data_IF_389558244841
#
_entry.id   IF_389558244841
#
_cell.length_a   1.000
_cell.length_b   1.000
_cell.length_c   1.000
_cell.angle_alpha   90.00
_cell.angle_beta   90.00
_cell.angle_gamma   90.00
#
_symmetry.space_group_name_H-M   'P 1'
#
loop_
_entity.id
_entity.type
_entity.pdbx_description
1 polymer ?
#
# COMPACT_ATOMS: atom_id res chain seq x y z
N UNK A 1 10.04 14.68 -33.92
CA UNK A 1 10.14 13.38 -33.03
C UNK A 1 10.31 14.27 -31.76
N UNK A 2 9.17 14.03 -30.82
CA UNK A 2 9.40 14.61 -29.40
C UNK A 2 9.28 13.18 -28.65
N UNK A 3 10.63 13.02 -28.06
CA UNK A 3 10.95 12.07 -27.17
C UNK A 3 10.01 12.31 -25.80
N UNK A 4 8.70 11.28 -25.90
CA UNK A 4 7.55 11.47 -24.71
C UNK A 4 8.57 11.15 -23.46
N UNK A 5 9.53 11.55 -22.92
CA UNK A 5 9.99 11.55 -21.75
C UNK A 5 8.61 11.06 -20.53
N UNK A 6 8.52 10.01 -20.68
CA UNK A 6 7.91 10.03 -19.34
C UNK A 6 8.26 9.58 -18.19
N UNK A 7 7.53 10.99 -17.44
CA UNK A 7 8.46 11.38 -16.24
C UNK A 7 8.05 10.59 -14.99
N UNK A 8 9.50 10.40 -14.69
CA UNK A 8 9.53 9.03 -13.44
C UNK A 8 9.30 9.92 -12.04
N UNK A 9 8.04 9.69 -11.25
CA UNK A 9 7.80 10.18 -10.28
C UNK A 9 8.01 9.10 -9.30
N UNK A 10 8.84 10.17 -8.36
CA UNK A 10 9.65 9.48 -6.92
C UNK A 10 8.93 10.15 -5.42
N UNK A 11 8.26 9.01 -4.90
CA UNK A 11 7.94 9.66 -3.81
C UNK A 11 8.74 9.09 -2.27
N UNK A 12 9.47 10.01 -2.41
CA UNK A 12 10.51 9.61 -0.90
C UNK A 12 9.50 9.90 0.18
N UNK A 13 8.66 10.67 0.53
CA UNK A 13 8.11 11.17 1.75
C UNK A 13 6.71 10.59 2.13
N UNK A 14 6.24 10.68 3.15
CA UNK A 14 4.83 10.17 3.10
C UNK A 14 3.91 10.99 3.00
N UNK A 15 4.05 12.24 2.54
CA UNK A 15 3.33 13.29 2.05
C UNK A 15 3.60 13.50 0.84
N UNK A 16 4.15 12.45 -0.11
CA UNK A 16 4.33 12.68 -1.82
C UNK A 16 2.92 11.52 -2.33
N UNK A 17 3.01 10.62 -1.11
CA UNK A 17 1.80 9.27 -1.33
C UNK A 17 0.55 10.02 -1.43
N UNK A 18 0.18 11.22 -1.04
CA UNK A 18 -0.79 12.21 -1.22
C UNK A 18 -1.12 12.08 -3.00
N UNK A 19 -0.78 12.05 -3.72
CA UNK A 19 -0.30 12.05 -5.16
C UNK A 19 -1.21 10.87 -5.96
N UNK A 20 -1.46 9.51 -5.61
CA UNK A 20 -2.16 8.90 -5.61
C UNK A 20 -2.91 8.59 -4.23
N UNK A 21 -3.89 9.08 -3.20
CA UNK A 21 -4.46 9.11 -2.56
C UNK A 21 -5.74 8.66 -3.27
N UNK A 22 -6.01 7.41 -2.85
CA UNK A 22 -7.63 6.85 -3.14
C UNK A 22 -7.29 6.16 -4.67
N UNK A 23 -5.88 5.72 -4.86
CA UNK A 23 -6.10 5.18 -6.20
C UNK A 23 -5.07 3.69 -6.18
N UNK A 24 -5.67 2.75 -6.90
CA UNK A 24 -5.52 1.39 -6.93
C UNK A 24 -4.37 1.46 -8.15
N UNK A 25 -3.16 1.09 -7.90
CA UNK A 25 -2.19 0.67 -8.08
C UNK A 25 -1.40 -0.32 -8.19
N UNK A 26 -0.66 -1.23 -9.77
CA UNK A 26 -0.22 -2.51 -9.56
C UNK A 26 1.26 -2.04 -8.92
N UNK A 27 1.93 -2.80 -7.84
CA UNK A 27 3.50 -3.36 -7.70
C UNK A 27 4.13 -3.94 -8.66
N UNK A 28 5.05 -3.44 -9.63
CA UNK A 28 5.45 -4.38 -10.44
C UNK A 28 6.98 -4.64 -9.94
N UNK A 29 7.66 -3.74 -8.78
CA UNK A 29 8.59 -4.59 -8.27
C UNK A 29 9.13 -3.83 -6.50
N UNK A 30 9.12 -4.70 -6.09
CA UNK A 30 9.60 -5.22 -4.27
C UNK A 30 10.92 -4.91 -4.20
N UNK A 31 11.50 -3.73 -3.23
CA UNK A 31 13.13 -3.95 -3.10
C UNK A 31 12.94 -3.26 -2.00
N UNK A 32 13.57 -4.40 -0.87
CA UNK A 32 14.06 -4.20 0.55
C UNK A 32 15.30 -3.40 0.06
N UNK A 33 15.69 -2.10 1.25
CA UNK A 33 16.88 -1.56 1.34
C UNK A 33 17.72 -2.34 2.35
N UNK A 34 18.61 -2.57 1.95
CA UNK A 34 19.78 -3.29 2.79
C UNK A 34 20.21 -2.95 4.21
N UNK A 35 19.73 -4.29 4.87
CA UNK A 35 20.02 -4.12 6.36
C UNK A 35 18.34 -4.13 6.97
N UNK A 36 17.03 -4.23 6.12
CA UNK A 36 15.86 -4.15 6.51
C UNK A 36 15.31 -5.74 6.13
N UNK A 37 14.36 -6.30 7.01
CA UNK A 37 13.65 -7.95 6.43
C UNK A 37 12.42 -8.10 7.80
N UNK A 38 12.31 -8.95 7.88
CA UNK A 38 11.39 -8.92 8.22
C UNK A 38 11.47 -10.76 9.04
N UNK A 39 11.56 -10.92 9.85
CA UNK A 39 11.96 -12.53 10.71
C UNK A 39 10.82 -12.49 12.55
N UNK A 40 10.25 -13.49 11.82
CA UNK A 40 9.52 -14.40 12.93
C UNK A 40 8.09 -12.82 12.80
N UNK A 41 7.49 -12.35 11.79
CA UNK A 41 6.89 -11.31 11.91
C UNK A 41 7.29 -10.09 12.47
N UNK A 42 8.14 -10.09 12.63
CA UNK A 42 8.91 -8.95 13.79
C UNK A 42 9.90 -8.29 11.87
N UNK A 43 9.55 -6.63 12.16
CA UNK A 43 10.67 -5.98 10.63
C UNK A 43 11.54 -5.63 11.95
N UNK A 44 13.24 -5.67 11.38
CA UNK A 44 14.40 -5.94 11.72
C UNK A 44 14.78 -4.31 10.85
N UNK A 45 15.68 -3.54 11.36
CA UNK A 45 16.34 -2.33 10.44
C UNK A 45 17.53 -1.89 10.89
N UNK A 46 18.76 -1.62 10.44
CA UNK A 46 19.95 -1.16 10.93
C UNK A 46 19.86 0.34 10.97
N UNK A 47 18.86 0.75 10.24
CA UNK A 47 18.82 2.26 10.18
C UNK A 47 17.50 2.91 9.47
N UNK A 48 16.78 3.19 11.58
CA UNK A 48 15.39 3.26 11.37
C UNK A 48 14.59 4.55 10.69
N UNK A 49 15.91 5.61 10.45
CA UNK A 49 15.56 6.86 9.39
C UNK A 49 15.47 7.12 8.03
N UNK A 50 16.03 5.70 7.45
CA UNK A 50 15.51 5.16 6.11
C UNK A 50 14.32 4.76 5.91
N UNK A 51 14.32 4.90 4.78
CA UNK A 51 13.24 3.76 4.01
C UNK A 51 13.19 2.61 4.36
N UNK A 52 12.45 1.28 4.68
CA UNK A 52 12.45 -0.09 4.59
C UNK A 52 13.04 -0.58 2.94
N UNK A 53 11.93 -0.40 2.25
CA UNK A 53 12.12 -0.73 0.76
C UNK A 53 12.02 0.37 -0.09
N UNK A 54 12.22 0.40 -1.39
CA UNK A 54 11.40 0.98 -2.61
C UNK A 54 10.44 0.09 -3.28
N UNK A 55 9.45 0.27 -3.74
CA UNK A 55 8.40 -0.22 -4.83
C UNK A 55 8.20 0.64 -6.20
N UNK A 56 8.29 -0.25 -7.17
CA UNK A 56 7.75 0.72 -8.37
C UNK A 56 6.52 0.21 -8.50
N UNK A 57 5.34 1.21 -8.65
CA UNK A 57 4.34 0.74 -9.46
C UNK A 57 3.46 1.50 -10.58
N UNK A 58 2.81 1.20 -11.08
CA UNK A 58 1.70 1.67 -12.24
C UNK A 58 0.37 2.10 -11.54
N UNK A 59 -0.46 3.31 -11.75
CA UNK A 59 -1.61 3.77 -11.23
C UNK A 59 -2.15 4.06 -12.72
N UNK A 60 -3.11 4.19 -12.46
CA UNK A 60 -4.14 4.76 -13.37
C UNK A 60 -3.96 6.04 -14.21
N UNK A 61 -3.09 7.01 -12.37
CA UNK A 61 -2.84 8.41 -13.43
C UNK A 61 -1.17 8.34 -13.79
N UNK A 62 -0.45 7.35 -13.62
CA UNK A 62 1.10 7.65 -14.00
C UNK A 62 1.35 6.37 -14.13
N UNK A 63 1.62 6.15 -15.53
CA UNK A 63 2.79 5.28 -16.05
C UNK A 63 3.76 4.11 -15.19
N UNK A 64 4.82 4.99 -14.46
CA UNK A 64 5.61 4.41 -12.97
C UNK A 64 5.70 5.55 -12.06
N UNK A 65 6.02 4.87 -10.90
CA UNK A 65 6.10 5.37 -10.19
C UNK A 65 7.03 4.89 -9.04
N UNK A 66 8.06 5.34 -8.40
CA UNK A 66 8.82 4.99 -7.83
C UNK A 66 8.33 5.23 -6.18
N UNK A 67 7.78 4.75 -5.27
CA UNK A 67 7.73 4.70 -3.93
C UNK A 67 8.41 4.19 -2.98
N UNK A 68 8.74 4.94 -2.13
CA UNK A 68 9.53 4.62 -0.72
C UNK A 68 9.16 4.31 0.44
N UNK A 69 9.13 2.88 1.26
CA UNK A 69 7.98 2.74 2.41
C UNK A 69 9.34 3.00 3.60
N UNK A 70 8.20 3.99 3.94
CA UNK A 70 9.24 4.41 5.39
C UNK A 70 8.19 3.86 6.72
N UNK A 71 7.44 3.40 6.46
CA UNK A 71 5.87 2.73 7.42
C UNK A 71 6.60 1.09 7.90
N UNK A 72 6.54 0.84 9.40
CA UNK A 72 6.93 -0.67 9.50
C UNK A 72 5.56 -1.70 9.13
N UNK A 73 4.55 -1.17 9.19
CA UNK A 73 3.43 -2.31 9.00
C UNK A 73 3.53 -2.44 7.31
N UNK A 74 3.44 -1.41 6.73
CA UNK A 74 3.60 -1.28 5.03
C UNK A 74 4.34 -2.17 4.88
N UNK A 75 5.77 -1.96 5.13
CA UNK A 75 6.56 -2.37 5.12
C UNK A 75 6.22 -4.29 4.92
N UNK A 76 5.84 -4.82 6.28
CA UNK A 76 5.77 -5.89 6.59
C UNK A 76 4.61 -6.55 5.91
N UNK A 77 3.72 -5.57 5.37
CA UNK A 77 2.85 -6.72 4.04
C UNK A 77 3.00 -6.92 3.14
N UNK A 78 4.35 -6.08 2.45
CA UNK A 78 4.87 -6.45 1.40
C UNK A 78 5.84 -7.46 2.01
N UNK A 79 6.74 -7.54 2.68
CA UNK A 79 7.30 -8.34 2.57
C UNK A 79 6.91 -9.85 2.67
N UNK A 80 5.82 -10.00 3.80
CA UNK A 80 4.82 -11.25 3.56
C UNK A 80 4.31 -11.71 2.09
N UNK A 81 3.63 -10.65 1.90
CA UNK A 81 3.72 -10.77 0.19
C UNK A 81 4.50 -11.79 -0.55
N UNK A 82 5.52 -10.89 -0.90
CA UNK A 82 6.92 -10.72 -1.82
C UNK A 82 7.95 -11.76 -1.50
N UNK A 83 8.04 -12.56 -0.45
CA UNK A 83 9.28 -13.13 0.63
C UNK A 83 8.58 -14.25 1.41
N UNK A 84 7.61 -14.15 2.13
CA UNK A 84 7.17 -15.41 2.77
C UNK A 84 5.77 -15.85 2.49
N UNK A 85 5.50 -15.80 1.45
CA UNK A 85 4.08 -16.80 1.16
C UNK A 85 4.40 -16.94 -0.86
N UNK A 86 4.44 -17.98 -1.32
CA UNK A 86 4.68 -18.61 -2.30
C UNK A 86 4.11 -18.14 -3.27
N UNK A 87 4.43 -16.55 -3.45
CA UNK A 87 4.03 -15.61 -4.69
C UNK A 87 4.77 -15.96 -5.84
N UNK A 88 3.64 -16.09 -6.99
CA UNK A 88 3.91 -16.45 -8.39
C UNK A 88 3.62 -15.12 -9.50
N UNK A 89 4.80 -14.53 -9.72
CA UNK A 89 4.53 -13.73 -10.81
C UNK A 89 3.62 -13.90 -11.74
N UNK A 90 3.50 -15.04 -12.80
CA UNK A 90 2.81 -15.81 -13.86
C UNK A 90 1.35 -15.77 -13.40
N UNK A 91 0.76 -15.95 -12.48
CA UNK A 91 -0.24 -16.48 -11.98
C UNK A 91 -1.08 -15.13 -11.06
N UNK A 92 0.03 -14.06 -10.48
CA UNK A 92 -0.36 -13.79 -8.93
C UNK A 92 0.20 -11.89 -9.28
N UNK A 93 -0.71 -10.89 -8.86
CA UNK A 93 -0.19 -9.63 -8.91
C UNK A 93 -0.77 -9.05 -7.86
N UNK A 94 0.75 -8.28 -7.45
CA UNK A 94 0.16 -7.56 -5.78
C UNK A 94 -0.20 -5.98 -6.54
N UNK A 95 -1.66 -5.75 -5.79
CA UNK A 95 -2.00 -4.44 -6.28
C UNK A 95 -2.16 -3.86 -4.27
N UNK A 96 -1.51 -2.37 -4.56
CA UNK A 96 -1.55 -1.02 -3.32
C UNK A 96 -2.72 -0.35 -3.56
N UNK A 97 -3.83 0.08 -2.09
CA UNK A 97 -4.18 1.00 -2.13
C UNK A 97 -3.81 1.87 -1.07
N UNK A 98 -3.53 3.49 -1.63
CA UNK A 98 -2.55 4.20 -0.45
C UNK A 98 -4.09 5.22 -0.26
N UNK A 99 -4.27 5.55 1.27
CA UNK A 99 -5.25 6.52 1.18
C UNK A 99 -5.31 7.08 2.80
N UNK A 100 -5.19 8.48 2.68
CA UNK A 100 -5.16 8.96 4.22
C UNK A 100 -7.05 9.70 4.39
N UNK A 101 -7.51 9.04 3.57
CA UNK A 101 -9.45 9.73 3.93
C UNK A 101 -9.37 8.68 4.81
N UNK A 102 -9.44 8.09 5.75
CA UNK A 102 -9.75 7.51 6.62
C UNK A 102 -9.19 7.76 8.04
N UNK A 103 -8.19 8.67 8.02
CA UNK A 103 -7.54 9.69 9.05
C UNK A 103 -8.72 10.66 9.35
N UNK A 104 -9.97 11.38 8.98
CA UNK A 104 -10.66 11.90 8.78
C UNK A 104 -11.92 11.92 9.78
N UNK A 105 -12.08 10.68 10.11
CA UNK A 105 -12.52 10.54 11.76
C UNK A 105 -12.09 10.76 13.03
N UNK A 106 -12.81 11.61 13.63
CA UNK A 106 -12.76 12.48 14.54
C UNK A 106 -11.74 11.29 15.88
N UNK A 107 -12.26 10.24 15.99
CA UNK A 107 -12.28 8.96 16.61
C UNK A 107 -10.46 8.44 16.11
N UNK A 108 -10.31 8.31 15.04
CA UNK A 108 -8.95 8.27 14.16
C UNK A 108 -7.97 9.39 14.47
N UNK A 109 -8.11 10.33 14.67
CA UNK A 109 -7.27 11.62 14.83
C UNK A 109 -6.98 11.57 16.61
N UNK A 110 -7.95 11.42 17.32
CA UNK A 110 -7.55 11.31 18.95
C UNK A 110 -6.65 9.79 19.13
N UNK A 111 -6.79 8.41 18.77
CA UNK A 111 -6.31 7.69 18.63
C UNK A 111 -4.96 7.67 17.99
N UNK A 112 -4.68 8.08 17.13
CA UNK A 112 -3.28 8.54 16.25
C UNK A 112 -2.66 9.71 17.26
N UNK A 113 -3.28 10.82 17.77
CA UNK A 113 -2.34 11.39 18.32
C UNK A 113 -2.34 10.87 19.82
N UNK A 114 -2.75 9.82 20.17
CA UNK A 114 -2.58 9.33 21.67
C UNK A 114 -1.13 8.32 21.28
N UNK A 115 -1.57 7.79 20.11
CA UNK A 115 -0.32 6.79 19.72
C UNK A 115 1.15 7.64 19.54
N UNK A 116 0.55 8.72 19.07
CA UNK A 116 1.87 9.43 18.39
C UNK A 116 2.74 9.99 19.72
N UNK A 117 1.29 10.65 20.67
CA UNK A 117 2.14 10.66 22.26
C UNK A 117 2.94 9.83 22.99
N UNK A 118 2.68 9.00 23.34
CA UNK A 118 2.87 7.54 23.79
C UNK A 118 4.26 6.95 23.35
N UNK A 119 4.57 6.94 22.01
CA UNK A 119 5.15 6.03 21.19
C UNK A 119 5.70 6.42 19.72
N UNK A 120 5.87 7.91 19.79
CA UNK A 120 6.52 8.28 18.55
C UNK A 120 6.12 8.33 17.23
N UNK A 121 4.94 7.09 17.09
CA UNK A 121 4.78 7.08 15.46
C UNK A 121 3.35 7.01 15.39
N UNK A 122 2.60 6.70 14.32
CA UNK A 122 1.60 6.60 13.80
C UNK A 122 1.01 5.43 13.72
N UNK A 123 0.16 4.71 14.21
CA UNK A 123 -0.02 3.26 14.44
C UNK A 123 -0.98 2.62 13.16
N UNK A 124 -1.46 3.81 12.55
CA UNK A 124 -2.56 3.26 11.12
C UNK A 124 -1.35 2.46 10.07
N UNK A 125 -1.73 1.73 9.52
CA UNK A 125 -1.12 1.63 8.39
C UNK A 125 -2.15 2.26 6.90
N UNK A 126 -1.46 3.19 5.90
CA UNK A 126 -1.58 3.78 5.16
C UNK A 126 -2.24 3.08 3.53
N UNK A 127 -1.52 1.76 3.94
CA UNK A 127 -1.12 1.31 2.55
C UNK A 127 -2.12 -0.37 2.51
N UNK A 128 -3.28 -0.68 1.82
CA UNK A 128 -3.68 -2.11 1.96
C UNK A 128 -2.44 -2.40 0.54
N UNK A 129 -1.96 -3.94 1.04
CA UNK A 129 -1.20 -4.78 0.34
C UNK A 129 -2.73 -6.24 0.20
N UNK A 130 -2.70 -6.02 -1.30
CA UNK A 130 -3.80 -6.88 -2.10
C UNK A 130 -3.03 -8.20 -2.73
N UNK A 131 -3.42 -9.32 -2.87
CA UNK A 131 -2.71 -10.41 -3.94
C UNK A 131 -4.13 -10.99 -4.64
N UNK A 132 -3.72 -10.45 -5.89
CA UNK A 132 -4.83 -11.13 -6.98
C UNK A 132 -3.99 -11.99 -8.19
N UNK A 133 -5.20 -12.36 -8.73
CA UNK A 133 -4.75 -13.12 -9.97
C UNK A 133 -4.26 -12.01 -10.89
N UNK A 134 -3.52 -12.12 -11.43
CA UNK A 134 -2.86 -11.73 -12.96
C UNK A 134 -4.02 -11.74 -13.51
N UNK A 135 -3.53 -10.30 -14.40
CA UNK A 135 -4.96 -9.30 -15.15
C UNK A 135 -6.15 -8.61 -14.70
N UNK A 136 -6.07 -8.63 -13.27
CA UNK A 136 -7.07 -8.14 -12.48
C UNK A 136 -7.27 -6.64 -12.59
N UNK A 137 -5.75 -6.22 -12.48
CA UNK A 137 -5.59 -4.52 -12.38
C UNK A 137 -5.54 -3.87 -14.18
N UNK A 138 -5.76 -4.77 -15.11
CA UNK A 138 -6.35 -3.91 -16.33
C UNK A 138 -7.83 -4.70 -16.39
N UNK A 139 -8.28 -5.68 -15.86
CA UNK A 139 -9.84 -5.31 -16.34
C UNK A 139 -10.11 -4.40 -15.20
N UNK A 140 -9.89 -4.13 -14.14
CA UNK A 140 -10.67 -3.38 -13.02
C UNK A 140 -9.95 -1.51 -13.99
N UNK A 141 -9.04 -1.15 -14.08
CA UNK A 141 -8.80 -0.05 -15.04
C UNK A 141 -10.18 -0.43 -16.41
N UNK A 142 -10.23 -0.81 -17.01
CA UNK A 142 -10.71 -0.39 -18.44
C UNK A 142 -12.50 -0.35 -18.10
N UNK A 143 -13.02 -1.14 -16.75
CA UNK A 143 -14.58 -1.37 -16.42
C UNK A 143 -14.68 -0.19 -16.16
N UNK A 144 -13.72 0.81 -15.69
CA UNK A 144 -14.00 1.90 -15.05
C UNK A 144 -14.62 1.76 -13.41
N UNK A 145 -14.35 0.80 -13.00
CA UNK A 145 -15.07 0.72 -11.45
C UNK A 145 -14.92 1.12 -10.36
N UNK A 146 -13.49 1.72 -10.85
CA UNK A 146 -12.47 2.50 -9.76
C UNK A 146 -12.98 3.68 -10.13
N UNK A 147 -14.14 4.50 -9.54
CA UNK A 147 -14.71 6.29 -10.01
C UNK A 147 -13.61 7.07 -9.06
N UNK A 148 -12.93 8.29 -9.61
CA UNK A 148 -12.69 9.38 -8.17
C UNK A 148 -13.82 9.90 -7.71
N UNK A 149 -13.66 9.89 -6.63
CA UNK A 149 -14.42 10.50 -5.35
C UNK A 149 -15.49 9.13 -5.14
N UNK A 150 -14.82 9.52 -3.12
CA UNK A 150 -15.54 8.64 -2.44
C UNK A 150 -16.19 7.63 -2.18
N UNK A 151 -16.51 6.42 -3.08
CA UNK A 151 -16.70 5.43 -2.99
C UNK A 151 -15.93 4.28 -4.10
N UNK A 152 -14.66 3.82 -3.77
CA UNK A 152 -14.12 2.75 -4.11
C UNK A 152 -14.88 1.57 -4.30
N UNK A 153 -15.41 0.87 -5.24
CA UNK A 153 -15.17 -0.88 -5.77
C UNK A 153 -14.43 -1.40 -5.51
N UNK A 154 -13.99 -1.75 -4.82
CA UNK A 154 -12.69 -3.04 -4.64
C UNK A 154 -13.71 -3.94 -4.72
N UNK A 155 -12.78 -4.84 -5.74
CA UNK A 155 -13.21 -6.33 -6.43
C UNK A 155 -13.80 -6.83 -5.03
N UNK A 156 -15.16 -7.59 -5.21
CA UNK A 156 -15.29 -8.85 -4.17
C UNK A 156 -14.17 -9.35 -3.18
N UNK A 157 -14.32 -10.05 -2.22
CA UNK A 157 -13.31 -10.04 -1.04
C UNK A 157 -13.41 -11.76 -1.78
N UNK A 158 -14.33 -12.47 -2.18
CA UNK A 158 -13.84 -13.55 -3.02
C UNK A 158 -12.76 -13.96 -4.07
N UNK A 159 -11.92 -12.56 -4.43
CA UNK A 159 -10.82 -12.63 -5.46
C UNK A 159 -9.94 -12.40 -5.26
N UNK A 160 -9.73 -11.94 -3.55
CA UNK A 160 -8.79 -11.17 -3.27
C UNK A 160 -8.39 -11.11 -1.71
N UNK A 161 -7.03 -11.91 -1.17
CA UNK A 161 -6.07 -12.24 -0.32
C UNK A 161 -5.69 -10.46 -0.06
N UNK A 162 -6.23 -10.01 1.25
CA UNK A 162 -6.31 -8.42 1.83
C UNK A 162 -4.67 -8.64 2.87
N UNK A 163 -4.11 -8.16 3.25
CA UNK A 163 -2.94 -8.38 4.45
C UNK A 163 -2.82 -6.91 4.89
N UNK A 164 -3.21 -7.11 6.33
CA UNK A 164 -3.23 -5.75 7.18
C UNK A 164 -2.20 -6.23 8.30
N UNK A 165 -1.18 -6.66 8.61
CA UNK A 165 -0.03 -6.72 10.03
C UNK A 165 -0.20 -5.91 11.08
N UNK A 166 -0.87 -6.12 11.77
CA UNK A 166 -1.19 -5.38 13.32
C UNK A 166 -2.15 -5.75 14.03
N UNK A 167 -1.84 -5.58 15.63
CA UNK A 167 -2.75 -6.00 16.49
C UNK A 167 -3.97 -5.35 16.71
N UNK A 168 -4.61 -4.82 15.74
CA UNK A 168 -5.47 -3.97 15.63
C UNK A 168 -6.68 -4.70 14.50
N UNK A 169 -7.93 -5.03 15.34
CA UNK A 169 -8.90 -5.58 14.31
C UNK A 169 -9.50 -5.40 13.14
N UNK A 170 -8.95 -6.09 12.05
CA UNK A 170 -9.40 -5.69 10.93
C UNK A 170 -10.63 -5.42 11.00
N UNK A 171 -11.85 -5.76 11.38
CA UNK A 171 -13.12 -5.31 11.41
C UNK A 171 -13.25 -3.56 11.86
N UNK A 172 -12.50 -2.99 12.69
CA UNK A 172 -12.73 -1.90 12.77
C UNK A 172 -12.28 -0.89 11.75
N UNK A 173 -11.12 -1.24 10.90
CA UNK A 173 -10.43 -0.08 9.97
C UNK A 173 -10.75 -0.45 8.76
N UNK A 174 -11.13 -1.50 8.14
CA UNK A 174 -11.58 -1.85 6.69
C UNK A 174 -12.12 -0.69 6.68
N UNK A 175 -11.51 0.21 5.43
CA UNK A 175 -12.74 1.19 4.99
C UNK A 175 -14.06 0.75 4.49
N UNK A 176 -14.76 1.59 4.84
CA UNK A 176 -16.69 0.81 4.31
C UNK A 176 -16.65 0.36 2.86
N UNK A 177 -16.10 0.66 2.26
CA UNK A 177 -15.93 -0.01 0.65
C UNK A 177 -15.10 -1.94 0.59
N UNK A 178 -14.56 -2.08 2.04
CA UNK A 178 -14.01 -3.73 2.46
C UNK A 178 -15.08 -4.28 3.22
N UNK A 179 -15.93 -3.55 4.34
CA UNK A 179 -16.68 -4.17 4.96
C UNK A 179 -18.11 -4.61 4.26
N UNK A 180 -18.19 -5.61 4.38
CA UNK A 180 -19.68 -6.30 3.52
C UNK A 180 -20.89 -5.25 3.73
#
# INVERSE_FOLDING_TARGET
MDNNKQEEIILLKDKEWSLIDGDLCLVTTFTPLDGNFVKDGIVTSSNTLAPYAAIEITCRTATKITGFITHKIDFANLWHVFKEINFNPEKEEVQIYWTTKHYNNLIAKIISFLYLTFIGMTPLPKMFVMLYKKGTFDKLQSENQFSTGNNLKLPPKSNAQVFIYGSIPISFWMPDIMKE
#
